data_IF_988945343550
#
_entry.id   IF_988945343550
#
_cell.length_a   1.000
_cell.length_b   1.000
_cell.length_c   1.000
_cell.angle_alpha   90.00
_cell.angle_beta   90.00
_cell.angle_gamma   90.00
#
_symmetry.space_group_name_H-M   'P 1'
#
loop_
_entity.id
_entity.type
_entity.pdbx_description
1 polymer ?
#
# COMPACT_ATOMS: atom_id res chain seq x y z
N UNK A 1 4.73 -35.80 -35.90
CA UNK A 1 5.22 -34.92 -34.24
C UNK A 1 4.65 -33.90 -33.85
N UNK A 2 4.33 -34.90 -32.64
CA UNK A 2 3.05 -34.07 -31.64
C UNK A 2 3.39 -33.73 -30.28
N UNK A 3 3.59 -32.34 -30.38
CA UNK A 3 4.33 -31.71 -28.70
C UNK A 3 3.30 -31.80 -28.27
N UNK A 4 3.45 -32.82 -27.20
CA UNK A 4 2.47 -32.71 -25.81
C UNK A 4 3.42 -31.28 -24.79
N UNK A 5 2.93 -30.26 -24.63
CA UNK A 5 2.94 -29.73 -23.98
C UNK A 5 2.49 -29.79 -22.46
N UNK A 6 3.31 -30.18 -21.81
CA UNK A 6 2.33 -30.36 -20.28
C UNK A 6 1.94 -29.23 -19.48
N UNK A 7 1.14 -28.90 -18.54
CA UNK A 7 1.06 -27.92 -18.02
C UNK A 7 1.95 -27.80 -16.81
N UNK A 8 3.31 -27.52 -16.70
CA UNK A 8 4.15 -27.00 -15.62
C UNK A 8 3.11 -25.81 -14.95
N UNK A 9 2.13 -26.20 -13.97
CA UNK A 9 1.49 -25.54 -13.06
C UNK A 9 2.25 -25.08 -12.00
N UNK A 10 3.13 -24.06 -11.81
CA UNK A 10 3.93 -23.98 -10.50
C UNK A 10 2.29 -23.26 -9.62
N UNK A 11 2.31 -24.42 -8.76
CA UNK A 11 1.92 -23.82 -7.64
C UNK A 11 1.64 -23.24 -6.75
N UNK A 12 1.46 -21.77 -7.16
CA UNK A 12 2.18 -20.73 -6.87
C UNK A 12 1.67 -20.15 -4.94
N UNK A 13 2.44 -20.36 -4.36
CA UNK A 13 2.02 -20.88 -2.63
C UNK A 13 1.07 -19.81 -2.19
N UNK A 14 -0.46 -19.90 -2.17
CA UNK A 14 -1.44 -18.79 -1.54
C UNK A 14 -0.99 -18.29 -0.25
N UNK A 15 0.23 -18.63 0.70
CA UNK A 15 0.77 -18.13 1.85
C UNK A 15 1.23 -16.78 1.78
N UNK A 16 2.50 -16.86 0.48
CA UNK A 16 2.45 -15.64 0.39
C UNK A 16 2.14 -14.40 0.05
N UNK A 17 0.51 -14.85 -0.52
CA UNK A 17 -0.20 -13.92 -1.17
C UNK A 17 -1.10 -13.07 0.13
N UNK A 18 -1.01 -13.26 1.01
CA UNK A 18 -1.43 -12.84 2.67
C UNK A 18 -0.45 -11.50 3.69
N UNK A 19 0.79 -12.44 3.18
CA UNK A 19 2.06 -11.49 3.73
C UNK A 19 2.28 -10.08 2.85
N UNK A 20 1.91 -9.95 1.92
CA UNK A 20 1.74 -9.04 1.11
C UNK A 20 0.87 -7.94 1.13
N UNK A 21 -0.25 -8.12 1.45
CA UNK A 21 -1.24 -7.00 2.32
C UNK A 21 -1.04 -6.65 3.57
N UNK A 22 -0.20 -7.56 4.57
CA UNK A 22 0.07 -7.21 5.57
C UNK A 22 1.51 -5.91 5.37
N UNK A 23 2.53 -6.35 4.43
CA UNK A 23 3.21 -5.59 4.47
C UNK A 23 3.35 -4.37 3.54
N UNK A 24 1.91 -4.38 3.08
CA UNK A 24 1.64 -3.04 2.34
C UNK A 24 0.92 -2.06 3.86
N UNK A 25 0.08 -2.86 4.68
CA UNK A 25 -0.44 -2.10 5.69
C UNK A 25 0.54 -1.47 6.46
N UNK A 26 1.74 -2.73 6.64
CA UNK A 26 2.59 -1.80 7.15
C UNK A 26 3.78 -0.56 6.45
N UNK A 27 3.94 -0.48 5.38
CA UNK A 27 4.49 0.22 4.63
C UNK A 27 3.89 1.75 4.70
N UNK A 28 2.49 1.80 4.77
CA UNK A 28 1.67 2.86 4.06
C UNK A 28 1.65 3.37 5.36
N UNK A 29 1.73 2.45 6.37
CA UNK A 29 1.87 3.17 8.17
C UNK A 29 3.02 3.42 8.30
N UNK A 30 4.50 3.17 7.53
CA UNK A 30 5.32 3.36 8.20
C UNK A 30 5.68 4.96 7.07
N UNK A 31 5.30 5.13 6.53
CA UNK A 31 5.01 5.97 5.47
C UNK A 31 4.67 7.42 6.05
N UNK A 32 3.54 7.16 7.11
CA UNK A 32 2.43 8.17 7.39
C UNK A 32 3.35 8.84 9.36
N UNK A 33 4.17 7.21 9.82
CA UNK A 33 5.28 8.38 10.39
C UNK A 33 6.42 8.98 9.76
N UNK A 34 6.84 8.96 8.84
CA UNK A 34 7.93 10.14 8.24
C UNK A 34 7.45 11.25 8.08
N UNK A 35 6.44 11.26 7.51
CA UNK A 35 5.89 12.68 7.07
C UNK A 35 5.21 13.26 8.34
N UNK A 36 5.24 12.96 9.48
CA UNK A 36 4.39 13.70 10.90
C UNK A 36 6.13 14.16 11.16
N UNK A 37 6.77 13.43 10.97
CA UNK A 37 8.40 13.71 11.27
C UNK A 37 9.13 15.10 10.35
N UNK A 38 8.59 15.37 9.47
CA UNK A 38 9.04 16.32 8.50
C UNK A 38 8.26 17.79 8.91
N UNK A 39 7.21 17.72 9.29
CA UNK A 39 6.37 19.06 9.57
C UNK A 39 7.09 19.62 10.66
N UNK A 40 7.20 18.73 11.80
CA UNK A 40 7.78 19.19 13.06
C UNK A 40 9.14 20.62 13.10
N UNK A 41 9.91 19.90 11.97
CA UNK A 41 11.64 20.52 11.98
C UNK A 41 10.89 22.20 11.33
N UNK A 42 9.95 22.24 10.35
CA UNK A 42 9.87 23.77 9.06
C UNK A 42 8.64 24.75 10.24
N UNK A 43 8.86 24.38 11.63
CA UNK A 43 7.81 25.82 12.36
C UNK A 43 8.97 26.42 13.51
N UNK A 44 10.44 26.66 13.24
CA UNK A 44 11.58 27.39 14.07
C UNK A 44 11.95 28.07 12.84
N UNK A 45 11.49 29.04 11.85
CA UNK A 45 12.13 30.05 11.37
C UNK A 45 11.36 31.78 12.71
N UNK A 46 12.45 31.79 13.37
CA UNK A 46 11.89 32.54 14.40
C UNK A 46 12.21 33.98 13.20
N UNK A 47 10.62 34.70 13.39
CA UNK A 47 10.42 35.84 12.72
C UNK A 47 11.37 37.10 13.51
N UNK A 48 12.42 37.27 12.96
CA UNK A 48 13.15 38.83 12.96
C UNK A 48 12.62 39.50 12.47
N UNK A 49 12.04 40.83 13.46
CA UNK A 49 11.45 41.75 13.22
C UNK A 49 12.08 42.47 11.70
N UNK A 50 11.95 42.36 10.64
CA UNK A 50 12.70 43.51 9.91
C UNK A 50 12.08 45.23 10.45
N UNK A 51 13.55 45.61 10.43
CA UNK A 51 13.13 47.33 10.40
C UNK A 51 12.48 48.00 9.48
N UNK A 52 11.34 48.56 9.42
CA UNK A 52 10.75 49.86 8.45
C UNK A 52 11.91 50.71 8.61
N UNK A 53 12.36 50.37 7.48
CA UNK A 53 12.96 52.16 6.53
C UNK A 53 13.23 51.52 5.56
N UNK A 54 12.92 52.36 4.56
CA UNK A 54 13.78 52.88 3.21
C UNK A 54 13.79 51.81 1.92
N UNK A 55 12.17 52.34 1.02
CA UNK A 55 12.48 52.40 -0.35
C UNK A 55 13.36 52.57 -0.85
N UNK A 56 14.58 52.14 -1.63
CA UNK A 56 15.55 52.19 -2.68
C UNK A 56 14.98 51.79 -4.20
N UNK A 57 15.05 51.82 -5.04
CA UNK A 57 14.56 51.45 -5.90
C UNK A 57 16.09 50.93 -6.95
N UNK A 58 15.94 49.59 -7.02
CA UNK A 58 17.14 49.08 -7.96
C UNK A 58 16.78 48.14 -8.59
N UNK A 59 17.29 48.55 -9.80
CA UNK A 59 17.82 48.15 -11.08
C UNK A 59 18.02 46.49 -11.13
N UNK A 60 17.46 45.89 -12.10
CA UNK A 60 17.38 44.95 -12.76
C UNK A 60 19.52 44.27 -13.18
N UNK A 61 19.60 43.11 -12.62
CA UNK A 61 20.74 42.90 -13.11
C UNK A 61 20.36 41.68 -12.59
N UNK A 62 20.88 41.20 -14.21
CA UNK A 62 20.95 39.58 -14.43
C UNK A 62 22.34 38.69 -13.96
N UNK A 63 21.89 37.98 -13.54
CA UNK A 63 23.09 37.20 -12.92
C UNK A 63 22.68 35.20 -12.33
N UNK A 64 22.60 34.57 -12.96
CA UNK A 64 22.78 33.25 -13.00
C UNK A 64 23.85 33.13 -11.84
N UNK A 65 22.77 31.94 -11.32
CA UNK A 65 24.02 31.03 -10.23
C UNK A 65 23.06 30.41 -10.04
N UNK A 66 23.48 29.10 -10.72
CA UNK A 66 22.86 27.24 -10.32
C UNK A 66 23.62 27.10 -8.70
N UNK A 67 22.96 26.44 -7.73
CA UNK A 67 23.02 26.34 -6.12
C UNK A 67 23.42 24.62 -6.68
N UNK A 68 24.81 24.24 -6.21
CA UNK A 68 25.54 23.29 -6.01
C UNK A 68 24.91 21.84 -5.04
N UNK A 69 24.82 21.17 -6.18
CA UNK A 69 24.77 19.74 -5.49
C UNK A 69 25.19 19.18 -4.19
N UNK A 70 25.13 18.87 -3.01
CA UNK A 70 25.47 18.43 -1.71
C UNK A 70 25.01 16.87 -1.71
N UNK A 71 26.40 16.44 -2.51
CA UNK A 71 26.75 14.67 -2.24
C UNK A 71 26.92 14.87 -0.55
N UNK A 72 25.85 13.98 0.05
CA UNK A 72 26.28 13.08 0.69
C UNK A 72 26.92 11.59 0.70
N UNK A 73 28.11 11.66 1.02
CA UNK A 73 28.49 9.80 1.10
C UNK A 73 28.24 9.26 2.52
N UNK A 74 27.58 8.44 2.41
CA UNK A 74 27.33 7.41 3.64
C UNK A 74 28.00 6.16 2.92
N UNK A 75 28.77 6.37 4.13
CA UNK A 75 30.01 5.04 4.14
C UNK A 75 29.61 3.93 4.44
N UNK A 76 29.50 2.71 3.45
CA UNK A 76 29.66 1.97 3.87
C UNK A 76 30.21 0.65 4.93
N UNK A 77 29.70 0.24 6.16
CA UNK A 77 31.05 -0.70 6.64
C UNK A 77 30.86 -2.13 5.87
N UNK A 78 32.00 -2.90 5.94
CA UNK A 78 32.53 -3.87 5.09
C UNK A 78 31.63 -5.38 5.49
N UNK A 79 32.10 -6.42 4.61
CA UNK A 79 32.05 -7.84 4.70
C UNK A 79 32.44 -8.09 5.78
N UNK A 80 31.42 -9.62 5.99
CA UNK A 80 32.44 -10.61 7.11
C UNK A 80 31.16 -11.73 7.02
N UNK A 81 31.83 -12.77 5.86
CA UNK A 81 32.06 -13.80 5.72
C UNK A 81 30.71 -15.22 5.96
N UNK A 82 31.22 -16.12 5.50
CA UNK A 82 30.22 -17.14 4.63
C UNK A 82 29.77 -18.48 5.73
N UNK A 83 28.55 -19.36 5.35
CA UNK A 83 29.12 -21.02 4.96
C UNK A 83 28.63 -21.22 6.80
N UNK A 84 27.53 -21.99 6.98
CA UNK A 84 27.18 -23.48 7.34
C UNK A 84 25.93 -24.33 6.86
N UNK A 85 26.80 -25.19 6.20
CA UNK A 85 25.46 -26.58 6.14
C UNK A 85 24.91 -27.45 7.44
N UNK A 86 23.55 -27.11 6.70
CA UNK A 86 23.50 -28.15 7.97
C UNK A 86 21.95 -29.39 7.16
N UNK A 87 22.60 -30.33 6.57
CA UNK A 87 21.75 -31.23 5.95
C UNK A 87 21.74 -32.17 7.37
N UNK A 88 20.15 -32.24 7.82
CA UNK A 88 19.79 -33.25 8.71
C UNK A 88 18.17 -34.27 8.51
N UNK A 89 18.30 -35.18 7.68
CA UNK A 89 17.07 -36.05 7.69
C UNK A 89 16.51 -36.27 8.93
N UNK A 90 15.34 -36.23 9.02
CA UNK A 90 14.43 -36.93 9.96
C UNK A 90 12.62 -37.70 8.84
N UNK A 91 13.18 -38.90 8.68
CA UNK A 91 12.27 -39.82 8.19
C UNK A 91 11.71 -40.39 9.35
N UNK A 92 10.06 -39.92 9.94
CA UNK A 92 9.55 -40.69 10.72
C UNK A 92 8.35 -41.25 10.00
N UNK A 93 8.08 -42.41 9.83
CA UNK A 93 6.64 -43.13 9.25
C UNK A 93 5.85 -43.35 10.59
N UNK A 94 4.45 -43.56 9.97
CA UNK A 94 3.30 -44.17 10.43
C UNK A 94 2.80 -43.23 11.84
N UNK A 95 1.46 -43.03 12.19
CA UNK A 95 0.35 -43.71 12.75
C UNK A 95 -1.31 -43.50 12.01
N UNK A 96 -1.54 -44.27 10.93
CA UNK A 96 -3.48 -44.21 10.61
C UNK A 96 -3.80 -44.77 11.66
N UNK A 97 -4.91 -44.02 12.15
CA UNK A 97 -6.36 -44.19 12.71
C UNK A 97 -7.06 -43.12 12.93
N UNK A 98 -8.11 -42.76 12.32
CA UNK A 98 -9.58 -43.28 12.85
C UNK A 98 -10.29 -42.45 13.97
N UNK A 99 -12.08 -41.86 13.53
CA UNK A 99 -12.79 -41.50 14.40
C UNK A 99 -12.51 -39.96 14.51
N UNK A 100 -13.83 -39.16 13.56
CA UNK A 100 -14.95 -39.17 13.65
C UNK A 100 -15.93 -38.58 14.85
N UNK A 101 -16.07 -37.01 14.72
CA UNK A 101 -17.32 -36.82 15.59
C UNK A 101 -17.11 -35.51 14.69
N UNK A 102 -18.18 -35.09 13.99
CA UNK A 102 -19.55 -34.73 14.29
C UNK A 102 -19.45 -33.00 14.37
N UNK A 103 -19.68 -32.30 13.69
CA UNK A 103 -20.92 -31.16 13.55
C UNK A 103 -20.82 -30.51 14.48
N UNK A 104 -19.39 -29.12 14.54
CA UNK A 104 -19.73 -27.72 14.80
C UNK A 104 -19.77 -26.62 13.37
N UNK A 105 -20.71 -26.13 13.58
CA UNK A 105 -20.62 -25.12 12.19
C UNK A 105 -19.99 -23.74 13.37
N UNK A 106 -18.41 -23.94 12.94
CA UNK A 106 -17.59 -22.57 13.35
C UNK A 106 -18.70 -21.03 12.19
N UNK A 107 -19.54 -20.32 12.59
CA UNK A 107 -19.65 -19.15 11.97
C UNK A 107 -18.36 -18.79 12.29
N UNK A 108 -17.85 -17.72 11.41
CA UNK A 108 -16.66 -17.05 11.50
C UNK A 108 -17.04 -16.03 12.53
N UNK A 109 -17.02 -15.91 13.94
CA UNK A 109 -17.16 -14.39 14.63
C UNK A 109 -16.15 -13.53 14.63
N UNK A 110 -16.95 -12.66 13.13
CA UNK A 110 -16.54 -11.70 13.15
C UNK A 110 -16.66 -11.10 14.28
N UNK A 111 -15.98 -10.64 15.21
CA UNK A 111 -16.26 -9.55 16.26
C UNK A 111 -16.19 -8.14 15.96
N UNK A 112 -17.23 -7.77 16.22
CA UNK A 112 -17.46 -6.11 15.93
C UNK A 112 -17.28 -5.45 17.02
N UNK A 113 -16.31 -5.30 17.29
CA UNK A 113 -15.26 -5.00 18.88
C UNK A 113 -14.77 -4.06 18.72
N UNK A 114 -14.65 -3.02 17.94
CA UNK A 114 -13.83 -1.52 17.84
C UNK A 114 -14.63 -0.55 17.12
N UNK A 115 -15.60 0.11 17.93
CA UNK A 115 -16.60 1.20 17.96
C UNK A 115 -15.65 2.14 17.48
N UNK A 116 -15.05 2.56 16.34
CA UNK A 116 -14.67 3.74 16.11
C UNK A 116 -15.24 5.06 16.39
N UNK A 117 -15.56 5.33 17.50
CA UNK A 117 -16.48 6.65 17.93
C UNK A 117 -16.00 7.69 17.93
N UNK A 118 -15.68 8.53 17.08
CA UNK A 118 -15.76 10.07 16.96
C UNK A 118 -14.32 10.12 16.17
N UNK A 119 -13.91 9.84 15.86
CA UNK A 119 -12.55 10.08 14.91
C UNK A 119 -12.74 9.87 13.70
N UNK A 120 -12.89 11.14 12.51
CA UNK A 120 -12.78 10.74 11.01
C UNK A 120 -11.45 10.07 10.45
N UNK A 121 -11.64 9.41 9.84
CA UNK A 121 -10.81 7.93 9.14
C UNK A 121 -10.11 9.10 8.11
N UNK A 122 -8.56 9.34 8.20
CA UNK A 122 -7.52 9.92 7.78
C UNK A 122 -7.56 9.52 5.93
N UNK A 123 -7.24 10.14 5.32
CA UNK A 123 -7.55 9.75 3.90
C UNK A 123 -6.69 8.30 3.52
N UNK A 124 -5.49 8.14 3.92
CA UNK A 124 -4.73 7.09 4.09
C UNK A 124 -6.17 5.32 4.10
N UNK A 125 -6.16 6.31 5.57
CA UNK A 125 -7.07 4.81 6.70
C UNK A 125 -7.94 4.71 5.41
N UNK A 126 -8.87 5.55 4.66
CA UNK A 126 -10.09 5.20 3.68
C UNK A 126 -9.38 4.46 2.84
N UNK A 127 -8.28 4.72 2.01
CA UNK A 127 -7.61 4.10 0.83
C UNK A 127 -7.33 2.61 1.80
N UNK A 128 -6.63 2.47 2.67
CA UNK A 128 -6.60 1.21 3.16
C UNK A 128 -8.04 0.12 3.59
N UNK A 129 -9.13 0.90 3.47
CA UNK A 129 -10.03 0.21 3.96
C UNK A 129 -10.80 -0.35 2.29
N UNK A 130 -10.55 0.51 1.77
CA UNK A 130 -10.92 0.51 -0.09
C UNK A 130 -10.20 -0.91 -0.53
N UNK A 131 -9.07 -0.61 -0.46
CA UNK A 131 -8.09 -1.86 -0.85
C UNK A 131 -8.49 -3.00 -0.16
N UNK A 132 -8.95 -3.19 0.68
CA UNK A 132 -9.40 -4.39 1.65
C UNK A 132 -10.68 -4.56 0.91
N UNK A 133 -11.63 -3.72 0.96
CA UNK A 133 -13.25 -4.18 0.41
C UNK A 133 -12.94 -4.75 -1.27
N UNK A 134 -12.21 -3.91 -1.87
CA UNK A 134 -12.07 -4.19 -3.20
C UNK A 134 -10.88 -6.02 -3.63
N UNK A 135 -10.28 -6.33 -2.86
CA UNK A 135 -9.75 -7.53 -2.38
C UNK A 135 -11.04 -8.68 -2.14
N UNK A 136 -11.42 -8.07 -0.92
CA UNK A 136 -12.92 -8.99 -0.91
C UNK A 136 -13.85 -9.28 -2.06
N UNK A 137 -13.93 -8.05 -2.72
CA UNK A 137 -14.86 -8.16 -3.79
C UNK A 137 -14.76 -9.42 -4.92
N UNK A 138 -13.33 -9.06 -5.39
CA UNK A 138 -12.35 -10.18 -6.27
C UNK A 138 -12.44 -11.45 -6.19
N UNK A 139 -12.42 -11.33 -4.69
CA UNK A 139 -12.50 -13.20 -4.01
C UNK A 139 -13.95 -13.33 -4.18
N UNK A 140 -15.22 -12.52 -4.40
CA UNK A 140 -16.43 -13.50 -4.43
C UNK A 140 -16.55 -13.11 -5.74
N UNK A 141 -16.08 -12.68 -6.76
CA UNK A 141 -16.37 -13.19 -8.55
C UNK A 141 -15.99 -14.29 -9.10
N UNK A 142 -15.90 -15.24 -8.05
CA UNK A 142 -15.22 -16.69 -8.62
C UNK A 142 -13.99 -16.46 -9.41
N UNK A 143 -13.46 -15.00 -9.89
CA UNK A 143 -12.37 -14.92 -10.83
C UNK A 143 -11.05 -15.22 -9.98
N UNK A 144 -10.30 -16.33 -10.32
CA UNK A 144 -8.48 -16.52 -8.88
C UNK A 144 -7.75 -15.81 -10.23
N UNK A 145 -8.08 -15.57 -10.96
CA UNK A 145 -6.79 -15.18 -12.05
C UNK A 145 -7.05 -13.06 -11.94
N UNK A 146 -8.16 -13.10 -11.85
CA UNK A 146 -8.28 -11.59 -11.14
C UNK A 146 -7.94 -11.23 -9.93
N UNK A 147 -8.09 -12.22 -8.90
CA UNK A 147 -7.77 -12.03 -7.38
C UNK A 147 -5.93 -11.98 -7.21
N UNK A 148 -5.22 -12.69 -8.15
CA UNK A 148 -3.52 -12.66 -8.38
C UNK A 148 -3.70 -11.81 -8.63
N UNK A 149 -3.85 -11.16 -9.88
CA UNK A 149 -3.70 -9.71 -10.71
C UNK A 149 -3.70 -8.61 -9.95
N UNK A 150 -4.85 -8.34 -9.13
CA UNK A 150 -5.01 -7.53 -7.99
C UNK A 150 -3.56 -7.52 -7.00
N UNK A 151 -4.19 -8.60 -6.14
CA UNK A 151 -2.52 -9.00 -5.21
C UNK A 151 -1.57 -8.81 -5.97
N UNK A 152 -1.09 -9.06 -6.86
CA UNK A 152 0.10 -8.79 -7.88
C UNK A 152 0.41 -7.48 -7.93
N UNK A 153 -0.66 -6.62 -8.37
CA UNK A 153 0.13 -5.11 -8.71
C UNK A 153 -0.07 -4.50 -7.11
N UNK A 154 -0.63 -4.84 -5.83
CA UNK A 154 -0.51 -4.11 -5.32
C UNK A 154 1.32 -4.68 -3.98
N UNK A 155 1.28 -5.56 -4.39
CA UNK A 155 2.85 -6.06 -4.22
C UNK A 155 3.84 -5.26 -5.05
N UNK A 156 3.63 -5.34 -6.11
CA UNK A 156 4.74 -4.91 -6.88
C UNK A 156 5.06 -3.11 -6.63
N UNK A 157 3.81 -2.29 -6.51
CA UNK A 157 3.48 -1.11 -6.34
C UNK A 157 4.21 -0.90 -4.97
N UNK A 158 3.99 -1.27 -4.21
CA UNK A 158 4.74 -1.62 -3.06
C UNK A 158 6.13 -1.92 -3.25
N UNK A 159 6.71 -2.97 -3.85
CA UNK A 159 8.10 -3.03 -3.88
C UNK A 159 8.68 -2.10 -4.73
N UNK A 160 8.50 -1.55 -5.57
CA UNK A 160 9.21 -0.31 -6.73
C UNK A 160 9.00 1.17 -5.93
N UNK A 161 7.59 1.35 -4.60
CA UNK A 161 8.13 2.40 -3.79
C UNK A 161 9.28 2.53 -3.01
N UNK A 162 9.03 1.36 -2.35
CA UNK A 162 10.07 1.02 -1.20
C UNK A 162 11.39 1.08 -2.10
N UNK A 163 11.82 1.10 -3.41
CA UNK A 163 13.01 1.08 -3.90
C UNK A 163 13.41 2.61 -4.26
N UNK A 164 12.29 3.56 -4.10
CA UNK A 164 11.96 5.33 -4.19
C UNK A 164 12.00 5.53 -5.58
N UNK A 165 11.54 4.30 -6.66
CA UNK A 165 10.82 5.18 -7.71
C UNK A 165 10.18 6.01 -7.64
N UNK A 166 10.34 7.20 -8.59
CA UNK A 166 9.16 8.14 -8.75
C UNK A 166 7.87 8.07 -9.46
N UNK A 167 7.76 7.15 -10.36
CA UNK A 167 6.93 6.80 -10.99
C UNK A 167 5.59 6.32 -9.59
N UNK A 168 6.04 5.59 -8.91
CA UNK A 168 5.31 4.80 -7.56
C UNK A 168 4.87 5.91 -6.39
N UNK A 169 5.57 7.02 -6.24
CA UNK A 169 5.25 7.72 -5.53
C UNK A 169 4.19 9.08 -5.97
N UNK A 170 3.05 9.60 -4.93
CA UNK A 170 2.67 9.12 -3.92
C UNK A 170 2.36 7.29 -3.98
N UNK A 171 2.37 6.65 -2.85
CA UNK A 171 1.95 5.43 -3.54
C UNK A 171 0.30 4.68 -3.33
N UNK A 172 -0.41 5.61 -2.81
CA UNK A 172 -1.66 5.72 -3.28
C UNK A 172 -2.08 6.22 -4.27
N UNK A 173 -1.51 7.23 -5.20
CA UNK A 173 -2.22 7.25 -6.46
C UNK A 173 -1.66 6.10 -7.30
N UNK A 174 -0.29 5.73 -6.90
CA UNK A 174 0.08 4.41 -7.49
C UNK A 174 -0.87 3.14 -8.22
N UNK A 175 -1.07 2.99 -6.33
CA UNK A 175 -1.61 1.56 -6.57
C UNK A 175 -3.27 1.54 -7.38
N UNK A 176 -4.15 3.03 -6.83
CA UNK A 176 -4.85 3.09 -7.43
C UNK A 176 -4.89 2.92 -8.90
N UNK A 177 -4.13 3.77 -9.65
CA UNK A 177 -3.70 4.00 -11.48
C UNK A 177 -3.71 2.67 -11.73
N UNK A 178 -2.59 2.03 -11.36
CA UNK A 178 -2.37 0.69 -11.64
C UNK A 178 -3.73 -0.82 -11.55
N UNK A 179 -4.05 -0.58 -10.55
CA UNK A 179 -5.43 -1.37 -9.75
C UNK A 179 -6.76 -1.13 -10.77
N UNK A 180 -7.14 -0.07 -11.14
CA UNK A 180 -8.01 0.45 -11.83
C UNK A 180 -7.55 0.36 -13.56
N UNK A 181 -6.36 -0.25 -14.06
CA UNK A 181 -5.92 -0.22 -15.22
C UNK A 181 -6.37 -1.60 -15.22
N UNK A 182 -5.72 -2.34 -14.53
CA UNK A 182 -5.45 -4.37 -14.20
C UNK A 182 -7.00 -4.76 -14.30
N UNK A 183 -7.69 -4.20 -13.01
CA UNK A 183 -9.22 -4.80 -12.90
C UNK A 183 -10.27 -4.57 -13.77
N UNK A 184 -10.03 -3.24 -14.80
CA UNK A 184 -11.02 -2.29 -15.39
C UNK A 184 -12.06 -1.76 -14.24
N UNK A 185 -12.85 -1.07 -15.09
CA UNK A 185 -13.66 0.25 -14.50
C UNK A 185 -15.27 -0.70 -13.34
N UNK A 186 -15.60 -1.65 -14.42
CA UNK A 186 -16.34 -2.41 -14.16
C UNK A 186 -16.22 -2.76 -12.51
N UNK A 187 -15.45 -3.42 -11.91
CA UNK A 187 -14.95 -4.29 -10.63
C UNK A 187 -13.88 -2.83 -9.94
N UNK A 188 -13.77 -1.93 -10.35
CA UNK A 188 -13.29 -0.75 -9.83
C UNK A 188 -14.60 -0.01 -9.09
N UNK A 189 -15.72 0.50 -9.94
CA UNK A 189 -16.87 0.94 -9.80
C UNK A 189 -18.07 0.05 -8.37
N UNK A 190 -17.60 -1.21 -8.72
CA UNK A 190 -18.69 -2.33 -8.02
C UNK A 190 -17.85 -1.79 -7.01
N UNK A 191 -16.32 -1.71 -6.38
CA UNK A 191 -15.88 -1.62 -4.90
C UNK A 191 -15.95 -0.62 -4.48
N UNK A 192 -15.80 0.43 -5.11
CA UNK A 192 -16.52 1.72 -4.81
C UNK A 192 -17.95 1.99 -4.22
N UNK A 193 -19.17 1.39 -5.04
CA UNK A 193 -20.30 1.24 -4.07
C UNK A 193 -20.13 0.09 -3.41
N UNK A 194 -19.50 -0.70 -3.11
CA UNK A 194 -19.27 -1.83 -1.74
C UNK A 194 -18.77 -0.91 -0.27
N UNK A 195 -17.50 0.32 -0.98
CA UNK A 195 -16.99 1.16 0.38
C UNK A 195 -17.73 2.03 0.39
N UNK A 196 -18.58 2.63 -0.34
CA UNK A 196 -19.31 3.70 -0.06
C UNK A 196 -20.34 3.49 0.99
N UNK A 197 -21.13 2.19 0.96
CA UNK A 197 -21.93 1.44 1.42
C UNK A 197 -21.30 1.03 3.06
N UNK A 198 -19.93 0.85 3.04
CA UNK A 198 -19.52 0.23 4.29
C UNK A 198 -19.44 1.21 5.01
N UNK A 199 -19.00 2.72 4.22
CA UNK A 199 -18.74 4.06 5.46
C UNK A 199 -20.07 4.11 6.41
N UNK A 200 -20.76 4.13 5.31
CA UNK A 200 -22.74 4.85 5.46
C UNK A 200 -23.05 3.93 6.40
N UNK A 201 -22.73 2.54 6.74
CA UNK A 201 -23.08 1.63 7.41
C UNK A 201 -22.08 1.83 9.10
N UNK A 202 -20.63 2.53 8.93
CA UNK A 202 -19.58 2.62 9.88
C UNK A 202 -20.62 3.77 10.51
N UNK A 203 -21.25 4.70 10.09
CA UNK A 203 -21.32 6.22 10.58
C UNK A 203 -20.46 7.01 10.04
N UNK A 204 -19.47 7.14 9.47
CA UNK A 204 -18.21 7.75 8.84
C UNK A 204 -18.76 8.82 7.84
N UNK A 205 -18.57 9.54 8.05
CA UNK A 205 -19.04 10.39 7.30
C UNK A 205 -17.33 10.91 6.12
N UNK A 206 -17.97 10.02 4.81
CA UNK A 206 -16.37 10.60 3.81
C UNK A 206 -16.58 12.39 3.80
N UNK A 207 -15.38 12.50 4.21
CA UNK A 207 -14.97 13.70 3.81
C UNK A 207 -14.84 13.83 1.86
N UNK A 208 -15.71 13.72 1.26
CA UNK A 208 -15.45 13.90 -0.21
C UNK A 208 -14.33 14.90 -0.44
N UNK A 209 -13.29 13.99 -0.49
CA UNK A 209 -12.01 15.24 -0.95
C UNK A 209 -12.19 14.85 -2.05
N UNK A 210 -13.11 16.54 -2.76
CA UNK A 210 -13.30 16.97 -4.35
C UNK A 210 -13.16 16.43 -5.25
N UNK A 211 -13.67 15.44 -5.74
CA UNK A 211 -13.39 15.79 -7.12
C UNK A 211 -13.70 17.03 -8.02
N UNK A 212 -11.91 17.47 -8.60
CA UNK A 212 -12.29 18.36 -9.11
C UNK A 212 -13.21 18.51 -9.81
N UNK A 213 -14.10 19.24 -10.06
CA UNK A 213 -15.38 19.36 -11.29
C UNK A 213 -14.48 19.29 -12.13
N UNK A 214 -14.18 18.49 -13.53
CA UNK A 214 -13.53 19.09 -14.53
C UNK A 214 -14.66 19.64 -14.95
N UNK A 215 -14.91 21.11 -15.06
CA UNK A 215 -15.99 21.80 -15.66
C UNK A 215 -15.53 21.63 -16.95
N UNK A 216 -16.06 20.90 -18.03
CA UNK A 216 -15.43 20.00 -19.27
C UNK A 216 -15.65 21.67 -20.04
N UNK A 217 -14.40 22.05 -20.47
CA UNK A 217 -14.03 23.48 -21.29
C UNK A 217 -14.02 22.63 -22.90
#
# INVERSE_FOLDING_TARGET
>A
MSNTFGPNGHNLDASQSNNNLIDFIRILQQQQQQQQQNDNDNSSFPLEPLPINQFQPFVSQEGSQVPAQQQHQQLLPPEGTPQALNNNMGITPGTSRIMAAMRERDAPTMRPGGRFVGRGLTERQQFLIFVKILLKYVERTNNPQLQRTAKAVVAECTRRNRMGDAEYMPLQAAVERHLRVSLGEVHWSRAKLCFDTYLARQGIRTIHINAPAISAV
#
